data_IF_937922120869
#
_entry.id   IF_937922120869
#
_cell.length_a   1.000
_cell.length_b   1.000
_cell.length_c   1.000
_cell.angle_alpha   90.00
_cell.angle_beta   90.00
_cell.angle_gamma   90.00
#
_symmetry.space_group_name_H-M   'P 1'
#
loop_
_entity.id
_entity.type
_entity.pdbx_description
1 polymer ?
#
# COMPACT_ATOMS: atom_id res chain seq x y z
N UNK A 1 10.13 2.13 -4.28
CA UNK A 1 10.50 1.40 -2.41
C UNK A 1 9.76 0.00 -2.46
N UNK A 2 10.90 -0.88 -2.12
CA UNK A 2 10.77 -2.39 -1.62
C UNK A 2 9.73 -2.91 -1.78
N UNK A 3 8.91 -4.08 -2.40
CA UNK A 3 7.40 -4.15 -2.34
C UNK A 3 7.92 -5.52 -0.59
N UNK A 4 8.42 -5.32 0.03
CA UNK A 4 8.34 -6.30 1.18
C UNK A 4 8.63 -5.10 2.82
N UNK A 5 7.60 -5.44 3.45
CA UNK A 5 7.64 -4.61 4.66
C UNK A 5 8.21 -5.74 6.22
N UNK A 6 9.48 -5.86 6.28
CA UNK A 6 9.80 -6.11 7.59
C UNK A 6 9.20 -5.84 8.45
N UNK A 7 7.82 -6.04 9.39
CA UNK A 7 7.31 -5.70 10.35
C UNK A 7 8.20 -6.11 11.89
N UNK A 8 9.13 -6.14 11.96
CA UNK A 8 9.59 -6.53 13.44
C UNK A 8 9.02 -6.26 14.62
N UNK A 9 8.10 -7.43 14.93
CA UNK A 9 7.23 -7.05 16.19
C UNK A 9 8.19 -7.84 17.36
N UNK A 10 8.05 -7.85 18.95
CA UNK A 10 8.90 -8.07 19.67
C UNK A 10 9.26 -9.68 19.58
N UNK A 11 8.18 -10.64 19.28
CA UNK A 11 7.70 -12.46 19.18
C UNK A 11 8.29 -12.46 17.54
N UNK A 12 8.14 -11.96 16.43
CA UNK A 12 8.49 -12.47 15.30
C UNK A 12 8.39 -11.41 13.99
N UNK A 13 9.36 -11.94 13.43
CA UNK A 13 9.37 -10.83 12.10
C UNK A 13 8.44 -11.09 11.09
N UNK A 14 7.47 -10.61 10.90
CA UNK A 14 6.41 -10.57 10.00
C UNK A 14 6.87 -9.93 8.74
N UNK A 15 7.07 -10.74 7.63
CA UNK A 15 7.61 -10.02 6.49
C UNK A 15 6.04 -9.86 5.77
N UNK A 16 5.46 -9.26 5.13
CA UNK A 16 4.76 -8.63 4.58
C UNK A 16 4.29 -8.50 3.01
N UNK A 17 4.59 -9.43 1.75
CA UNK A 17 4.67 -8.98 0.33
C UNK A 17 3.29 -8.35 0.09
N UNK A 18 3.66 -7.40 -0.28
CA UNK A 18 2.49 -6.92 -0.66
C UNK A 18 2.25 -7.27 -2.41
N UNK A 19 2.98 -7.55 -2.70
CA UNK A 19 2.97 -8.53 -4.29
C UNK A 19 2.31 -9.30 -4.63
N UNK A 20 2.41 -10.11 -3.50
CA UNK A 20 1.25 -11.60 -3.30
C UNK A 20 -0.05 -11.28 -3.13
N UNK A 21 -0.28 -10.32 -2.58
CA UNK A 21 -1.65 -9.57 -2.01
C UNK A 21 -2.66 -10.38 -2.82
N UNK A 22 -3.89 -10.52 -2.71
CA UNK A 22 -4.83 -10.08 -4.37
C UNK A 22 -5.21 -8.65 -4.22
N UNK A 23 -6.21 -8.64 -5.13
CA UNK A 23 -6.40 -7.14 -5.30
C UNK A 23 -7.39 -6.69 -4.37
N UNK A 24 -7.98 -8.04 -4.02
CA UNK A 24 -9.51 -7.74 -3.52
C UNK A 24 -8.87 -7.87 -1.69
N UNK A 25 -7.94 -8.61 -1.08
CA UNK A 25 -7.18 -8.25 0.24
C UNK A 25 -6.42 -6.72 0.82
N UNK A 26 -6.14 -6.12 -0.83
CA UNK A 26 -5.19 -4.95 -0.17
C UNK A 26 -6.51 -3.97 -0.32
N UNK A 27 -7.85 -3.97 -1.16
CA UNK A 27 -8.81 -3.40 -1.63
C UNK A 27 -9.38 -3.38 0.48
N UNK A 28 -9.67 -4.59 0.94
CA UNK A 28 -10.07 -5.03 1.93
C UNK A 28 -9.56 -4.24 3.15
N UNK A 29 -8.08 -4.35 3.39
CA UNK A 29 -7.15 -3.33 4.28
C UNK A 29 -7.35 -2.17 4.41
N UNK A 30 -7.46 -1.62 2.55
CA UNK A 30 -7.74 -0.34 2.65
C UNK A 30 -8.74 0.23 3.47
N UNK A 31 -9.98 -0.08 3.15
CA UNK A 31 -11.40 -0.41 3.59
C UNK A 31 -11.47 0.09 5.35
N UNK A 32 -10.84 -1.33 5.95
CA UNK A 32 -10.31 -1.59 6.86
C UNK A 32 -9.97 -0.15 7.34
N UNK A 33 -8.75 0.36 7.26
CA UNK A 33 -8.06 1.71 7.62
C UNK A 33 -8.88 2.68 7.57
N UNK A 34 -9.77 3.00 5.87
CA UNK A 34 -10.60 3.95 6.30
C UNK A 34 -11.54 4.14 7.30
N UNK A 35 -12.29 2.77 7.62
CA UNK A 35 -12.89 2.61 8.36
C UNK A 35 -12.94 3.36 9.77
N UNK A 36 -11.43 2.97 10.37
CA UNK A 36 -11.01 3.38 11.42
C UNK A 36 -10.83 4.47 11.64
N UNK A 37 -9.80 5.04 10.26
CA UNK A 37 -8.93 6.57 10.97
C UNK A 37 -9.43 7.86 9.66
N UNK A 38 -11.06 7.35 8.89
CA UNK A 38 -11.24 8.44 7.74
C UNK A 38 -10.22 8.25 6.37
N UNK A 39 -10.30 9.43 5.80
CA UNK A 39 -9.39 8.83 4.51
C UNK A 39 -7.89 9.13 4.64
N UNK A 40 -7.28 8.87 4.26
CA UNK A 40 -5.31 8.39 4.17
C UNK A 40 -4.91 10.01 4.30
N UNK A 41 -5.24 11.17 3.78
CA UNK A 41 -5.29 12.36 3.95
C UNK A 41 -5.52 13.07 4.92
N UNK A 42 -6.74 12.44 5.57
CA UNK A 42 -7.08 13.11 6.94
C UNK A 42 -6.70 12.32 8.66
N UNK A 43 -5.72 11.00 7.83
CA UNK A 43 -4.86 10.21 9.02
C UNK A 43 -3.50 11.13 9.18
N UNK A 44 -3.26 11.21 7.78
CA UNK A 44 -1.88 11.43 7.08
C UNK A 44 -1.82 13.35 8.26
N UNK A 45 -2.78 14.09 7.50
CA UNK A 45 -2.58 15.67 8.23
C UNK A 45 -2.67 15.51 10.15
N UNK A 46 -3.28 13.97 10.57
CA UNK A 46 -3.20 14.20 11.96
C UNK A 46 -2.39 13.55 12.65
N UNK A 47 -1.01 12.99 11.83
CA UNK A 47 -0.09 12.03 12.09
C UNK A 47 0.51 12.72 12.23
N UNK A 48 1.97 13.25 13.81
CA UNK A 48 2.56 13.51 14.11
C UNK A 48 3.51 12.89 14.74
N UNK A 49 4.82 12.84 13.91
CA UNK A 49 5.68 11.73 14.25
C UNK A 49 6.13 12.08 15.76
N UNK A 50 6.25 12.81 16.51
CA UNK A 50 6.46 13.21 18.42
C UNK A 50 5.71 13.08 19.13
N UNK A 51 4.28 12.90 18.61
CA UNK A 51 3.30 12.51 19.67
C UNK A 51 2.34 11.41 19.31
N UNK A 52 2.31 10.88 18.10
CA UNK A 52 1.64 9.90 17.52
C UNK A 52 2.48 8.40 17.84
N UNK A 53 1.25 7.23 18.34
CA UNK A 53 1.89 6.05 18.90
C UNK A 53 2.41 5.76 17.84
N UNK A 54 3.37 4.36 18.03
CA UNK A 54 4.57 4.01 16.90
C UNK A 54 3.32 3.14 16.07
N UNK A 55 2.22 2.41 16.75
CA UNK A 55 1.57 1.86 15.89
C UNK A 55 0.67 2.77 14.83
N UNK A 56 0.35 3.99 14.76
CA UNK A 56 0.09 4.56 13.77
C UNK A 56 1.21 4.99 12.92
N UNK A 57 2.44 4.80 13.15
CA UNK A 57 3.70 5.00 12.07
C UNK A 57 3.77 3.57 11.26
N UNK A 58 3.59 2.61 11.96
CA UNK A 58 3.20 1.24 11.10
C UNK A 58 1.82 0.81 10.04
N UNK A 59 0.92 1.82 10.60
CA UNK A 59 -0.14 2.06 9.77
C UNK A 59 -0.27 2.54 8.53
N UNK A 60 0.35 4.23 8.86
CA UNK A 60 1.19 4.94 7.66
C UNK A 60 1.76 3.87 6.77
N UNK A 61 3.02 3.05 7.45
CA UNK A 61 3.68 2.79 6.36
C UNK A 61 2.74 1.54 5.64
N UNK A 62 1.88 1.11 6.12
CA UNK A 62 1.73 0.04 5.52
C UNK A 62 0.01 0.41 4.52
N UNK A 63 -0.60 1.31 4.58
CA UNK A 63 -1.64 1.81 3.78
C UNK A 63 -0.55 2.86 2.87
N UNK A 64 0.57 3.01 2.83
CA UNK A 64 1.29 3.48 1.81
C UNK A 64 1.70 2.80 0.97
N UNK A 65 1.92 1.55 1.19
CA UNK A 65 2.32 0.41 0.41
C UNK A 65 1.18 0.34 -0.14
N UNK A 66 -0.22 -0.33 0.46
CA UNK A 66 -1.18 -0.67 -0.16
C UNK A 66 -2.06 0.38 -1.36
N UNK A 67 -1.74 1.70 -1.26
CA UNK A 67 -1.98 2.74 -1.88
C UNK A 67 -1.28 2.37 -3.16
N UNK A 68 0.53 2.25 -2.88
CA UNK A 68 1.58 2.21 -4.17
C UNK A 68 0.90 0.89 -4.60
N UNK A 69 0.71 -0.24 -3.97
CA UNK A 69 0.95 -1.03 -5.03
C UNK A 69 -1.07 -0.96 -5.78
N UNK A 70 -1.67 -0.77 -5.34
CA UNK A 70 -2.57 -0.55 -6.19
C UNK A 70 -2.56 0.50 -7.63
N UNK A 71 -1.67 1.51 -7.45
CA UNK A 71 -1.57 2.73 -8.62
C UNK A 71 -0.42 1.84 -9.02
N UNK A 72 0.54 0.96 -8.60
CA UNK A 72 1.51 0.25 -9.95
C UNK A 72 0.71 -0.24 -10.39
N UNK A 73 0.07 -1.44 -10.03
CA UNK A 73 -1.03 -2.44 -10.96
C UNK A 73 -1.93 -1.45 -11.87
N UNK A 74 -2.65 -0.76 -11.47
CA UNK A 74 -3.15 -0.02 -12.46
C UNK A 74 -2.58 0.78 -13.55
N UNK A 75 -1.34 0.89 -13.40
CA UNK A 75 -0.48 1.82 -14.19
C UNK A 75 0.00 0.66 -14.72
N UNK A 76 0.55 -0.42 -14.72
CA UNK A 76 0.67 -1.46 -15.55
C UNK A 76 -0.28 -2.15 -16.01
N UNK A 77 -1.59 -2.22 -15.65
CA UNK A 77 -2.62 -2.41 -16.56
C UNK A 77 -2.98 -1.62 -17.69
N UNK A 78 -2.73 -0.27 -17.52
CA UNK A 78 -2.53 1.02 -18.92
C UNK A 78 -2.02 0.58 -19.29
N UNK A 79 -0.15 0.45 -19.24
CA UNK A 79 1.08 0.43 -20.26
C UNK A 79 0.58 -1.13 -21.29
N UNK A 80 -0.19 -2.03 -20.31
CA UNK A 80 0.06 -3.13 -21.44
C UNK A 80 -1.02 -2.83 -22.55
N UNK A 81 -1.83 -1.70 -22.23
CA UNK A 81 -2.91 -1.85 -23.73
C UNK A 81 -2.56 -0.46 -24.39
N UNK A 82 -1.41 -0.15 -24.16
CA UNK A 82 -0.67 0.79 -25.15
C UNK A 82 0.64 0.17 -25.79
N UNK A 83 0.69 -1.21 -26.04
CA UNK A 83 1.55 -1.90 -26.71
C UNK A 83 0.71 -2.02 -28.37
N UNK A 84 -0.06 -1.55 -28.53
CA UNK A 84 -0.66 -1.84 -29.81
C UNK A 84 -0.24 -1.54 -30.94
N UNK A 85 0.39 -2.42 -31.37
CA UNK A 85 0.99 -2.34 -32.76
C UNK A 85 1.78 -2.33 -33.61
N UNK A 86 3.19 -2.24 -33.23
CA UNK A 86 4.10 -1.69 -34.74
C UNK A 86 4.31 -2.70 -35.72
N UNK A 87 3.82 -2.75 -37.01
CA UNK A 87 3.94 -3.68 -37.90
C UNK A 87 5.74 -3.49 -38.39
N UNK A 88 6.65 -4.27 -38.45
CA UNK A 88 8.10 -4.24 -38.93
C UNK A 88 7.22 -3.60 -41.01
N UNK A 89 8.42 -2.98 -40.95
CA UNK A 89 8.21 -2.77 -42.98
C UNK A 89 9.43 -3.54 -43.11
#
# INVERSE_FOLDING_TARGET
>A
MSRILAIKGADSETKIDYSSLSLKEIQKRIKGYEKSYGSFTKFLRGYDCGYSPPEDYITLIDWECLLNEIKSRKSTRLSLIRGGKRKPR
#
